data_IF_545102387886
#
_entry.id   IF_545102387886
#
_cell.length_a   1.000
_cell.length_b   1.000
_cell.length_c   1.000
_cell.angle_alpha   90.00
_cell.angle_beta   90.00
_cell.angle_gamma   90.00
#
_symmetry.space_group_name_H-M   'P 1'
#
loop_
_entity.id
_entity.type
_entity.pdbx_description
1 polymer ?
#
# COMPACT_ATOMS: atom_id res chain seq x y z
N UNK A 1 26.94 28.43 -9.83
CA UNK A 1 25.88 28.94 -10.52
C UNK A 1 24.89 27.32 -10.46
N UNK A 2 24.78 26.88 -10.20
CA UNK A 2 24.00 25.07 -10.85
C UNK A 2 22.72 24.49 -9.84
N UNK A 3 22.94 25.24 -8.43
CA UNK A 3 21.51 25.07 -7.96
C UNK A 3 19.74 25.66 -7.93
N UNK A 4 20.32 26.69 -8.56
CA UNK A 4 18.73 27.56 -9.08
C UNK A 4 18.02 26.93 -9.99
N UNK A 5 18.27 25.98 -10.91
CA UNK A 5 17.54 25.14 -11.71
C UNK A 5 16.42 23.95 -11.47
N UNK A 6 16.56 23.72 -10.10
CA UNK A 6 15.40 22.81 -9.76
C UNK A 6 14.21 23.43 -9.29
N UNK A 7 14.06 24.97 -9.47
CA UNK A 7 12.91 25.64 -9.26
C UNK A 7 11.76 25.48 -10.45
N UNK A 8 10.84 24.34 -10.50
CA UNK A 8 9.91 23.89 -11.32
C UNK A 8 9.65 25.75 -11.81
N UNK A 9 9.38 26.20 -12.81
CA UNK A 9 8.69 27.39 -13.34
C UNK A 9 7.09 26.68 -12.66
N UNK A 10 6.52 27.22 -11.53
CA UNK A 10 4.95 27.01 -11.23
C UNK A 10 4.43 28.27 -12.22
N UNK A 11 3.62 28.36 -13.18
CA UNK A 11 3.19 28.94 -14.40
C UNK A 11 2.42 29.91 -13.57
N UNK A 12 2.48 31.43 -13.06
CA UNK A 12 1.35 32.07 -12.67
C UNK A 12 0.33 32.24 -13.01
N UNK A 13 -0.81 31.40 -11.61
CA UNK A 13 -2.23 31.43 -12.01
C UNK A 13 -2.28 29.65 -11.55
N UNK A 14 -1.30 28.97 -11.24
CA UNK A 14 -1.23 27.36 -10.79
C UNK A 14 -1.03 27.38 -9.35
N UNK A 15 -2.34 26.85 -9.13
CA UNK A 15 -2.83 26.86 -7.89
C UNK A 15 -2.06 24.98 -7.01
N UNK A 16 -0.97 25.01 -6.57
CA UNK A 16 -0.38 23.22 -6.34
C UNK A 16 -1.59 22.81 -5.52
N UNK A 17 -2.50 23.37 -4.46
CA UNK A 17 -3.53 22.63 -3.74
C UNK A 17 -4.62 21.89 -5.11
N UNK A 18 -4.59 22.56 -6.40
CA UNK A 18 -5.50 21.83 -7.66
C UNK A 18 -4.52 20.60 -8.06
N UNK A 19 -4.02 20.03 -7.47
CA UNK A 19 -2.98 19.04 -8.17
C UNK A 19 -3.76 17.58 -8.00
N UNK A 20 -4.21 17.18 -9.07
CA UNK A 20 -5.02 15.57 -8.73
C UNK A 20 -4.37 14.85 -7.87
N UNK A 21 -2.92 14.81 -7.66
CA UNK A 21 -2.19 13.86 -6.44
C UNK A 21 -2.15 14.21 -5.03
N UNK A 22 -2.71 16.19 -4.73
CA UNK A 22 -2.51 16.20 -3.49
C UNK A 22 -4.43 15.81 -3.24
N UNK A 23 -5.29 15.99 -4.00
CA UNK A 23 -6.85 15.85 -3.70
C UNK A 23 -6.75 14.21 -3.10
N UNK A 24 -6.09 13.58 -3.84
CA UNK A 24 -6.23 11.88 -3.24
C UNK A 24 -5.23 11.01 -2.04
N UNK A 25 -4.32 12.17 -2.54
CA UNK A 25 -3.18 11.29 -1.31
C UNK A 25 -3.40 11.76 0.33
N UNK A 26 -3.63 10.34 0.59
CA UNK A 26 -3.85 10.18 1.81
C UNK A 26 -2.50 10.20 2.77
N UNK A 27 -2.64 11.38 3.64
CA UNK A 27 -1.39 11.70 4.30
C UNK A 27 -1.64 10.81 5.45
N UNK A 28 -0.78 9.45 5.49
CA UNK A 28 -0.55 8.78 6.87
C UNK A 28 1.06 9.46 7.48
N UNK A 29 1.05 9.24 8.74
CA UNK A 29 1.94 9.39 9.92
C UNK A 29 3.37 8.57 9.19
N UNK A 30 4.24 9.89 9.48
CA UNK A 30 5.67 9.35 9.42
C UNK A 30 6.20 8.05 9.66
N UNK A 31 6.80 7.13 9.38
CA UNK A 31 7.10 5.82 10.05
C UNK A 31 5.39 4.59 9.71
N UNK A 32 4.72 5.07 9.55
CA UNK A 32 3.72 4.13 8.81
C UNK A 32 3.89 2.86 8.06
N UNK A 33 4.09 2.17 8.73
CA UNK A 33 4.52 0.27 7.86
C UNK A 33 3.59 -0.22 8.30
N UNK A 34 2.91 -1.09 6.89
CA UNK A 34 1.98 -2.00 7.07
C UNK A 34 2.44 -3.20 8.13
N UNK A 35 1.36 -3.65 8.67
CA UNK A 35 2.10 -4.34 9.77
C UNK A 35 2.44 -5.93 8.67
N UNK A 36 3.55 -6.63 9.35
CA UNK A 36 3.51 -7.48 9.07
C UNK A 36 2.72 -9.05 9.27
N UNK A 37 1.79 -8.93 10.81
CA UNK A 37 0.44 -9.57 10.63
C UNK A 37 -0.53 -9.75 9.23
N UNK A 38 -0.58 -8.92 8.51
CA UNK A 38 -1.36 -9.31 7.79
C UNK A 38 -1.15 -10.39 6.76
N UNK A 39 0.59 -10.43 6.33
CA UNK A 39 0.90 -11.30 5.58
C UNK A 39 0.59 -12.43 6.10
N UNK A 40 1.26 -12.65 6.94
CA UNK A 40 1.01 -13.81 7.91
C UNK A 40 -0.70 -14.44 8.20
N UNK A 41 -1.19 -13.72 9.01
CA UNK A 41 -2.56 -13.49 8.56
C UNK A 41 -3.10 -14.46 7.48
N UNK A 42 -2.85 -14.24 6.32
CA UNK A 42 -3.59 -14.20 4.78
C UNK A 42 -2.54 -15.68 4.48
N UNK A 43 -1.51 -15.87 4.76
CA UNK A 43 -0.90 -17.05 4.47
C UNK A 43 -1.82 -17.91 4.97
N UNK A 44 -1.68 -17.91 6.73
CA UNK A 44 -2.44 -18.82 7.94
C UNK A 44 -3.52 -19.38 7.55
N UNK A 45 -4.44 -17.88 7.15
CA UNK A 45 -6.12 -18.21 6.80
C UNK A 45 -6.04 -19.16 5.31
N UNK A 46 -5.37 -18.91 4.44
CA UNK A 46 -5.17 -19.70 2.76
C UNK A 46 -4.75 -21.06 3.39
N UNK A 47 -3.72 -21.56 4.25
CA UNK A 47 -3.19 -22.34 4.23
C UNK A 47 -4.67 -23.35 5.05
N UNK A 48 -5.07 -22.70 6.28
CA UNK A 48 -5.75 -23.41 6.89
C UNK A 48 -7.09 -24.17 6.29
N UNK A 49 -7.60 -23.09 5.18
CA UNK A 49 -8.80 -22.99 4.54
C UNK A 49 -7.93 -24.75 3.32
N UNK A 50 -7.18 -24.27 2.52
CA UNK A 50 -6.74 -25.85 2.01
C UNK A 50 -6.57 -26.75 2.83
N UNK A 51 -5.87 -27.18 4.15
CA UNK A 51 -5.91 -27.90 4.96
C UNK A 51 -7.47 -28.31 5.46
N UNK A 52 -7.82 -27.47 5.59
CA UNK A 52 -9.52 -28.19 6.05
C UNK A 52 -10.09 -28.67 4.87
N UNK A 53 -10.38 -28.23 3.48
CA UNK A 53 -10.82 -28.60 2.37
C UNK A 53 -10.27 -30.60 2.26
N UNK A 54 -9.16 -30.61 2.58
CA UNK A 54 -8.40 -31.80 1.81
C UNK A 54 -8.58 -32.80 2.89
N UNK A 55 -8.84 -32.39 4.13
CA UNK A 55 -8.71 -33.29 5.61
C UNK A 55 -10.33 -33.38 5.95
N UNK A 56 -11.14 -32.84 4.98
CA UNK A 56 -12.58 -33.90 5.74
C UNK A 56 -13.02 -35.09 4.62
N UNK A 57 -11.68 -35.46 3.68
CA UNK A 57 -11.98 -36.35 2.97
C UNK A 57 -11.91 -37.74 3.80
N UNK A 58 -12.70 -38.49 4.50
CA UNK A 58 -12.69 -39.59 5.06
C UNK A 58 -11.93 -40.93 4.11
N UNK A 59 -10.68 -41.60 4.69
CA UNK A 59 -9.71 -41.97 4.04
C UNK A 59 -8.86 -41.25 3.12
N UNK A 60 -8.37 -40.09 3.64
CA UNK A 60 -7.63 -39.20 2.64
C UNK A 60 -6.16 -39.62 3.56
N UNK A 61 -5.17 -39.99 2.28
CA UNK A 61 -3.95 -40.72 2.99
C UNK A 61 -3.49 -41.31 4.18
#
# INVERSE_FOLDING_TARGET
MAAQQAKAAVQPGFDPARRTDVLFRVRREEGHELSSWWFIGAFLASSSVVIALLSWVPGGA
#
